data_IF_970549806468
#
_entry.id   IF_970549806468
#
_cell.length_a   1.000
_cell.length_b   1.000
_cell.length_c   1.000
_cell.angle_alpha   90.00
_cell.angle_beta   90.00
_cell.angle_gamma   90.00
#
_symmetry.space_group_name_H-M   'P 1'
#
loop_
_entity.id
_entity.type
_entity.pdbx_description
1 polymer ?
#
# COMPACT_ATOMS: atom_id res chain seq x y z
N UNK A 1 1.49 -13.17 11.98
CA UNK A 1 2.37 -12.02 10.64
C UNK A 1 0.85 -12.13 10.01
N UNK A 2 0.83 -10.46 9.36
CA UNK A 2 0.13 -10.16 8.30
C UNK A 2 0.76 -10.68 7.17
N UNK A 3 0.12 -11.63 6.14
CA UNK A 3 0.94 -12.15 4.98
C UNK A 3 0.52 -11.47 4.02
N UNK A 4 0.84 -10.47 3.33
CA UNK A 4 0.78 -9.68 2.29
C UNK A 4 -0.04 -9.26 1.31
N UNK A 5 -0.01 -10.61 0.61
CA UNK A 5 -1.12 -11.38 0.02
C UNK A 5 -2.16 -10.91 -0.13
N UNK A 6 -2.65 -10.88 1.84
CA UNK A 6 -4.37 -10.52 1.87
C UNK A 6 -4.47 -9.15 1.83
N UNK A 7 -3.32 -8.42 1.56
CA UNK A 7 -3.54 -6.58 1.03
C UNK A 7 -3.97 -6.50 -0.30
N UNK A 8 -3.38 -7.35 -1.07
CA UNK A 8 -3.32 -7.10 -2.44
C UNK A 8 -4.67 -7.16 -2.70
N UNK A 9 -5.29 -6.07 -3.37
CA UNK A 9 -6.60 -5.88 -4.17
C UNK A 9 -7.48 -5.01 -3.13
N UNK A 10 -7.18 -4.94 -2.25
CA UNK A 10 -7.35 -4.04 -0.91
C UNK A 10 -7.25 -2.39 -1.03
N UNK A 11 -8.29 -1.29 -0.67
CA UNK A 11 -7.76 -0.13 -0.71
C UNK A 11 -6.94 0.12 0.81
N UNK A 12 -6.90 1.69 0.51
CA UNK A 12 -6.29 2.96 1.93
C UNK A 12 -6.33 4.17 1.42
N UNK A 13 -6.29 4.62 2.26
CA UNK A 13 -6.25 6.37 2.04
C UNK A 13 -4.78 6.62 2.63
N UNK A 14 -4.27 7.51 2.16
CA UNK A 14 -3.13 8.23 2.32
C UNK A 14 -3.26 9.29 3.61
N UNK A 15 -2.80 8.95 4.64
CA UNK A 15 -3.33 9.88 5.87
C UNK A 15 -5.09 9.56 5.91
N UNK A 16 -4.88 10.60 6.54
CA UNK A 16 -6.70 10.56 6.85
C UNK A 16 -7.27 11.45 6.00
N UNK A 17 -6.71 12.28 5.06
CA UNK A 17 -7.25 12.75 3.67
C UNK A 17 -6.79 13.31 2.56
N UNK A 18 -5.41 11.70 2.72
CA UNK A 18 -5.29 11.93 1.36
C UNK A 18 -5.92 11.06 0.39
N UNK A 19 -5.29 11.18 -1.05
CA UNK A 19 -6.15 10.61 -2.19
C UNK A 19 -6.48 8.73 -1.83
N UNK A 20 -7.30 8.14 -1.94
CA UNK A 20 -7.60 6.59 -2.02
C UNK A 20 -6.36 5.75 -3.07
N UNK A 21 -5.73 4.93 -2.65
CA UNK A 21 -4.86 4.14 -3.36
C UNK A 21 -5.11 2.40 -3.45
N UNK A 22 -4.98 2.05 -3.92
CA UNK A 22 -5.28 0.20 -3.99
C UNK A 22 -3.86 -0.56 -4.07
N UNK A 23 -3.59 -1.40 -3.31
CA UNK A 23 -2.41 -2.20 -3.20
C UNK A 23 -2.57 -3.49 -4.48
N UNK A 24 -1.60 -2.57 -4.55
CA UNK A 24 -1.42 -4.12 -6.06
C UNK A 24 -0.31 -5.20 -6.37
N UNK A 25 0.37 -5.20 -5.19
CA UNK A 25 1.53 -6.46 -5.54
C UNK A 25 2.93 -6.16 -4.72
N UNK A 26 3.33 -7.17 -3.96
CA UNK A 26 4.77 -6.99 -3.54
C UNK A 26 5.78 -7.19 -4.60
N UNK A 27 6.90 -6.16 -4.27
CA UNK A 27 8.08 -5.80 -5.00
C UNK A 27 9.28 -6.41 -4.29
N UNK A 28 9.24 -5.92 -3.14
CA UNK A 28 11.07 -6.47 -2.70
C UNK A 28 10.49 -6.47 -1.27
N UNK A 29 11.55 -7.19 -0.24
CA UNK A 29 11.80 -6.80 0.99
C UNK A 29 13.34 -5.72 1.13
N UNK A 30 13.44 -4.79 1.64
CA UNK A 30 14.45 -3.49 2.16
C UNK A 30 15.46 -4.60 3.05
N UNK A 31 16.42 -3.78 3.25
CA UNK A 31 17.61 -4.03 4.30
C UNK A 31 17.39 -3.99 5.68
N UNK A 32 16.23 -3.74 6.17
CA UNK A 32 15.51 -3.08 7.22
C UNK A 32 14.79 -4.42 7.69
N UNK A 33 14.60 -4.77 7.20
CA UNK A 33 13.21 -5.61 6.95
C UNK A 33 12.11 -5.18 6.80
N UNK A 34 11.36 -3.97 6.18
CA UNK A 34 10.36 -3.33 5.49
C UNK A 34 10.22 -4.44 4.48
N UNK A 35 8.94 -3.72 3.48
CA UNK A 35 9.10 -4.27 2.21
C UNK A 35 8.51 -3.17 1.56
N UNK A 36 8.51 -3.19 0.27
CA UNK A 36 8.04 -2.25 -0.97
C UNK A 36 6.91 -2.87 -1.62
N UNK A 37 5.52 -2.05 -1.29
CA UNK A 37 4.41 -2.86 -2.18
C UNK A 37 4.10 -1.69 -3.23
N UNK A 38 3.89 -2.42 -4.78
CA UNK A 38 3.28 -1.27 -5.62
C UNK A 38 2.32 -1.19 -5.31
N UNK A 39 1.34 0.08 -5.24
CA UNK A 39 0.54 0.69 -5.34
C UNK A 39 0.15 1.60 -6.61
N UNK A 40 -1.56 2.13 -6.39
CA UNK A 40 -1.86 2.41 -7.84
C UNK A 40 -3.03 3.66 -7.43
N UNK A 41 -2.73 5.12 -7.29
CA UNK A 41 -3.76 6.13 -6.91
C UNK A 41 -4.81 5.86 -7.70
N UNK A 42 -5.82 5.80 -6.94
CA UNK A 42 -7.40 5.42 -8.06
C UNK A 42 -7.45 6.65 -8.69
N UNK A 43 -7.55 8.09 -8.18
CA UNK A 43 -8.17 9.23 -9.00
C UNK A 43 -7.28 9.19 -10.24
N UNK A 44 -6.03 9.09 -10.01
CA UNK A 44 -5.22 9.61 -11.13
C UNK A 44 -4.43 8.54 -12.06
N UNK A 45 -4.79 7.42 -11.56
CA UNK A 45 -3.97 5.40 -12.00
C UNK A 45 -2.40 5.84 -12.01
N UNK A 46 -1.76 7.03 -11.13
CA UNK A 46 -0.60 7.02 -11.04
C UNK A 46 -0.02 5.64 -10.26
N UNK A 47 1.24 4.57 -10.95
CA UNK A 47 1.83 3.49 -10.16
C UNK A 47 3.16 4.25 -9.18
N UNK A 48 3.06 4.04 -7.80
CA UNK A 48 4.15 3.99 -7.47
C UNK A 48 5.09 2.88 -6.03
N UNK A 49 5.95 2.79 -5.80
CA UNK A 49 6.09 1.93 -4.91
C UNK A 49 6.33 2.35 -3.52
N UNK A 50 5.38 1.77 -2.62
CA UNK A 50 5.30 2.15 -0.76
C UNK A 50 5.53 1.64 -0.19
N UNK A 51 5.69 2.16 1.46
CA UNK A 51 6.36 1.05 2.36
C UNK A 51 5.03 0.42 2.73
N UNK A 52 5.42 -0.93 2.92
CA UNK A 52 4.45 -1.31 3.42
C UNK A 52 4.01 -1.13 4.98
N UNK A 53 5.08 -0.70 5.70
CA UNK A 53 5.50 0.31 7.40
C UNK A 53 4.16 1.11 7.21
N UNK A 54 3.96 2.05 6.40
CA UNK A 54 3.20 2.84 6.27
C UNK A 54 1.67 2.89 5.63
N UNK A 55 1.76 1.84 4.67
CA UNK A 55 0.35 1.37 4.13
C UNK A 55 -0.46 0.24 5.58
N UNK A 56 0.57 -0.17 6.71
CA UNK A 56 -0.51 -0.90 8.06
C UNK A 56 -0.66 0.48 8.44
N UNK A 57 -0.18 1.54 8.72
CA UNK A 57 -0.49 2.59 9.59
C UNK A 57 -1.81 3.56 8.64
N UNK A 58 -1.93 3.92 7.26
CA UNK A 58 -3.14 4.59 6.87
C UNK A 58 -4.63 3.82 6.52
N UNK A 59 -5.56 4.39 7.18
CA UNK A 59 -6.38 3.95 7.43
C UNK A 59 -7.52 3.31 6.20
N UNK A 60 -8.00 2.13 6.20
CA UNK A 60 -8.76 0.98 5.48
C UNK A 60 -9.63 2.16 4.79
N UNK A 61 -9.98 1.76 3.56
CA UNK A 61 -10.78 2.34 2.78
C UNK A 61 -11.82 0.92 2.53
N UNK A 62 -13.33 1.09 2.72
CA UNK A 62 -14.14 0.06 2.44
C UNK A 62 -14.63 -0.04 1.09
#
# INVERSE_FOLDING_TARGET
MLQTEQLIGTWRRFGSAGPVYEILRSVRQLPDGDRLMRIQVVETGEELDYKLHDILKDPREN
#
